data_IF_008273211268
#
_entry.id   IF_008273211268
#
_cell.length_a   1.000
_cell.length_b   1.000
_cell.length_c   1.000
_cell.angle_alpha   90.00
_cell.angle_beta   90.00
_cell.angle_gamma   90.00
#
_symmetry.space_group_name_H-M   'P 1'
#
loop_
_entity.id
_entity.type
_entity.pdbx_description
1 polymer ?
#
# COMPACT_ATOMS: atom_id res chain seq x y z
N UNK A 1 15.67 16.61 5.64
CA UNK A 1 15.51 15.26 4.66
C UNK A 1 14.12 15.27 4.14
N UNK A 2 13.75 15.20 2.74
CA UNK A 2 12.65 14.96 2.60
C UNK A 2 11.61 14.22 3.85
N UNK A 3 10.58 14.19 4.23
CA UNK A 3 10.01 13.28 4.85
C UNK A 3 9.72 11.51 3.73
N UNK A 4 10.49 11.06 4.08
CA UNK A 4 10.83 9.44 3.27
C UNK A 4 10.03 8.35 3.53
N UNK A 5 9.50 8.77 4.84
CA UNK A 5 8.85 7.80 5.69
C UNK A 5 7.72 8.26 6.41
N UNK A 6 6.88 8.06 6.80
CA UNK A 6 6.19 8.66 7.84
C UNK A 6 5.59 7.18 8.62
N UNK A 7 5.61 7.42 10.36
CA UNK A 7 5.33 6.16 10.82
C UNK A 7 4.60 6.10 11.76
N UNK A 8 3.23 5.46 12.36
CA UNK A 8 2.39 5.74 13.15
C UNK A 8 2.31 4.42 14.27
N UNK A 9 1.46 4.65 15.10
CA UNK A 9 1.12 3.67 16.27
C UNK A 9 -0.20 4.16 16.69
N UNK A 10 -1.00 2.47 16.78
CA UNK A 10 -2.46 2.75 16.63
C UNK A 10 -2.43 2.81 18.73
N UNK A 11 -3.76 3.70 18.76
CA UNK A 11 -4.73 4.09 20.10
C UNK A 11 -5.39 3.35 19.87
N UNK A 12 -6.29 3.53 21.25
CA UNK A 12 -7.74 2.93 21.44
C UNK A 12 -8.39 3.55 20.39
N UNK A 13 -9.38 2.60 19.87
CA UNK A 13 -10.14 2.97 18.66
C UNK A 13 -11.39 1.43 18.28
N UNK A 14 -12.04 1.33 17.20
CA UNK A 14 -12.92 0.48 16.90
C UNK A 14 -12.82 -0.20 15.57
N UNK A 15 -12.69 -1.51 15.81
CA UNK A 15 -12.31 -2.25 14.77
C UNK A 15 -13.32 -3.27 14.19
N UNK A 16 -14.42 -3.37 13.20
CA UNK A 16 -15.58 -4.40 13.06
C UNK A 16 -16.31 -4.19 13.88
N UNK A 17 -16.92 -2.75 14.89
CA UNK A 17 -17.65 -2.76 15.61
C UNK A 17 -17.15 -2.91 17.13
N UNK A 18 -16.21 -3.83 17.49
CA UNK A 18 -15.37 -3.94 18.68
C UNK A 18 -14.49 -2.68 18.96
N UNK A 19 -14.44 -1.94 20.48
CA UNK A 19 -13.63 -1.47 20.85
C UNK A 19 -12.78 -1.86 21.18
N UNK A 20 -11.21 -1.43 20.50
CA UNK A 20 -10.14 -2.35 20.65
C UNK A 20 -9.00 -1.66 21.61
N UNK A 21 -8.28 -1.86 22.61
CA UNK A 21 -6.93 -0.88 23.53
C UNK A 21 -6.09 -0.61 22.00
N UNK A 22 -5.41 0.38 22.59
CA UNK A 22 -4.15 0.96 22.08
C UNK A 22 -2.79 0.29 22.13
N UNK A 23 -1.89 0.20 21.48
CA UNK A 23 -0.85 -0.41 21.79
C UNK A 23 -0.11 -0.29 22.67
N UNK A 24 0.40 0.57 23.68
CA UNK A 24 0.60 0.93 24.47
C UNK A 24 -0.05 0.08 25.79
N UNK A 25 -1.55 0.22 25.54
CA UNK A 25 -2.20 -0.31 26.81
C UNK A 25 -2.11 -1.86 26.56
N UNK A 26 -1.36 -2.70 25.88
CA UNK A 26 -1.45 -3.94 26.00
C UNK A 26 -0.21 -4.75 26.69
N UNK A 27 -0.85 -5.80 27.49
CA UNK A 27 0.26 -6.44 28.33
C UNK A 27 1.66 -6.60 27.92
N UNK A 28 2.54 -6.31 28.44
CA UNK A 28 3.96 -6.61 28.41
C UNK A 28 4.85 -5.23 27.07
N UNK A 29 4.10 -4.34 26.98
CA UNK A 29 4.29 -2.81 25.91
C UNK A 29 4.36 -1.92 27.20
N UNK A 30 5.47 -1.44 27.49
CA UNK A 30 6.35 -0.12 28.61
C UNK A 30 4.87 0.68 27.80
N UNK A 31 4.90 1.60 28.57
CA UNK A 31 3.91 2.86 28.80
C UNK A 31 4.49 3.96 27.50
N UNK A 32 5.88 4.20 27.57
CA UNK A 32 6.84 4.85 26.55
C UNK A 32 7.02 4.59 25.13
N UNK A 33 6.47 3.13 25.11
CA UNK A 33 7.13 2.74 23.97
C UNK A 33 7.00 3.31 22.53
N UNK A 34 7.59 3.53 21.50
CA UNK A 34 7.22 4.26 20.44
C UNK A 34 7.91 3.12 19.14
N UNK A 35 7.18 2.13 19.74
CA UNK A 35 7.33 1.16 18.44
C UNK A 35 6.34 1.55 17.47
N UNK A 36 6.28 1.77 16.17
CA UNK A 36 5.81 1.45 15.16
C UNK A 36 4.71 0.88 14.98
N UNK A 37 3.68 0.73 14.58
CA UNK A 37 2.91 -0.04 14.27
C UNK A 37 2.31 -0.12 12.89
N UNK A 38 2.63 0.97 12.36
CA UNK A 38 2.41 1.53 10.67
C UNK A 38 3.34 2.22 10.24
N UNK A 39 3.86 2.05 8.99
CA UNK A 39 4.84 2.52 8.26
C UNK A 39 4.18 2.88 6.85
N UNK A 40 4.66 4.53 6.27
CA UNK A 40 4.26 4.52 5.28
C UNK A 40 5.77 4.81 4.46
N UNK A 41 6.16 4.25 3.28
CA UNK A 41 7.26 4.85 2.82
C UNK A 41 7.55 5.01 1.36
N UNK A 42 8.37 6.02 0.99
CA UNK A 42 8.47 6.81 -0.36
C UNK A 42 10.19 5.77 -0.58
N UNK A 43 9.66 5.36 -2.07
CA UNK A 43 11.50 4.70 -2.54
C UNK A 43 11.38 4.49 -3.84
N UNK A 44 12.41 5.09 -4.54
CA UNK A 44 12.77 5.37 -5.90
C UNK A 44 13.78 4.05 -6.19
N UNK A 45 13.53 3.35 -7.61
CA UNK A 45 14.13 2.24 -7.77
C UNK A 45 15.28 3.14 -9.26
N UNK A 46 16.39 3.18 -8.99
CA UNK A 46 17.47 4.35 -9.74
C UNK A 46 18.10 2.85 -11.21
N UNK A 47 16.93 3.23 -11.84
CA UNK A 47 17.17 2.35 -13.11
C UNK A 47 16.45 2.69 -14.39
N UNK A 48 16.56 2.65 -15.50
CA UNK A 48 16.46 3.62 -16.70
C UNK A 48 14.42 3.21 -16.57
N UNK A 49 14.17 2.73 -16.39
CA UNK A 49 12.95 1.96 -16.16
C UNK A 49 11.93 2.61 -15.02
N UNK A 50 12.60 2.61 -14.43
CA UNK A 50 11.51 3.48 -13.05
C UNK A 50 12.15 4.78 -12.39
N UNK A 51 13.09 5.93 -13.51
CA UNK A 51 13.29 6.96 -13.14
C UNK A 51 12.31 7.57 -13.25
N UNK A 52 12.56 8.42 -12.13
CA UNK A 52 11.21 9.43 -11.48
C UNK A 52 9.81 8.90 -11.15
N UNK A 53 9.77 7.75 -11.04
CA UNK A 53 8.39 6.72 -10.63
C UNK A 53 8.85 6.34 -9.18
N UNK A 54 7.76 7.36 -7.93
CA UNK A 54 7.96 7.04 -6.78
C UNK A 54 7.51 5.54 -6.67
N UNK A 55 7.98 4.45 -5.55
CA UNK A 55 7.04 3.18 -4.87
C UNK A 55 7.05 3.62 -3.49
N UNK A 56 5.00 3.83 -3.35
CA UNK A 56 4.85 4.11 -2.12
C UNK A 56 4.77 2.61 -1.48
N UNK A 57 5.42 2.22 -0.31
CA UNK A 57 4.93 1.13 0.19
C UNK A 57 3.90 1.84 1.86
N UNK A 58 3.14 0.93 2.13
CA UNK A 58 2.13 0.66 3.30
C UNK A 58 1.85 -0.05 3.67
N UNK A 59 2.69 -0.11 5.19
CA UNK A 59 1.90 -1.40 5.95
C UNK A 59 1.26 -0.97 7.36
N UNK A 60 0.73 -1.58 7.85
CA UNK A 60 -0.38 -1.50 9.37
C UNK A 60 -0.88 -2.15 10.43
N UNK A 61 -0.92 -2.02 11.25
CA UNK A 61 -1.39 -3.27 12.43
C UNK A 61 -3.25 -2.58 12.68
N UNK A 62 -4.16 -3.31 12.99
CA UNK A 62 -5.03 -2.31 13.51
C UNK A 62 -6.02 -1.89 12.40
N UNK A 63 -5.71 -1.51 11.31
CA UNK A 63 -5.88 -0.56 10.11
C UNK A 63 -7.79 -1.38 9.89
N UNK A 64 -8.54 -0.47 9.38
CA UNK A 64 -9.46 -0.89 8.70
C UNK A 64 -10.27 -1.30 8.21
N UNK A 65 -9.44 -2.41 7.47
CA UNK A 65 -9.48 -3.86 6.46
C UNK A 65 -8.02 -4.37 6.87
N UNK A 66 -7.86 -5.67 6.71
CA UNK A 66 -6.98 -6.70 6.74
C UNK A 66 -7.17 -6.54 4.95
N UNK A 67 -5.97 -6.24 4.15
CA UNK A 67 -5.69 -6.15 3.05
C UNK A 67 -4.16 -5.93 2.14
N UNK A 68 -3.84 -6.76 1.36
CA UNK A 68 -2.90 -6.90 0.61
C UNK A 68 -3.05 -7.35 -0.81
N UNK A 69 -2.22 -5.45 -1.36
CA UNK A 69 -2.76 -5.31 -2.84
C UNK A 69 -1.21 -4.50 -3.48
N UNK A 70 -1.48 -4.58 -4.76
CA UNK A 70 -0.36 -3.56 -5.51
C UNK A 70 -1.19 -2.76 -6.76
N UNK A 71 -1.32 -1.05 -6.54
CA UNK A 71 -1.78 -0.40 -7.58
C UNK A 71 -0.79 0.46 -8.07
N UNK A 72 -1.10 0.05 -9.18
CA UNK A 72 -0.07 0.31 -10.26
C UNK A 72 -1.32 1.83 -10.88
N UNK A 73 -0.10 3.18 -10.88
CA UNK A 73 -1.77 4.37 -11.13
C UNK A 73 -0.57 4.92 -12.48
N UNK A 74 -1.11 4.84 -13.58
CA UNK A 74 -1.10 5.36 -14.92
C UNK A 74 -0.86 6.60 -14.86
N UNK A 75 0.52 7.33 -15.86
CA UNK A 75 0.53 8.54 -15.96
C UNK A 75 -1.16 9.59 -16.41
N UNK A 76 -1.25 10.18 -15.90
CA UNK A 76 -2.38 11.52 -16.64
C UNK A 76 -2.31 11.42 -18.32
N UNK A 77 -3.01 11.92 -19.06
CA UNK A 77 -3.01 11.78 -20.53
C UNK A 77 -2.75 13.13 -20.95
N UNK A 78 -1.72 13.10 -21.02
CA UNK A 78 -0.50 14.85 -21.29
C UNK A 78 -1.55 15.24 -22.58
N UNK A 79 -2.01 15.23 -23.44
CA UNK A 79 -3.13 16.02 -24.54
C UNK A 79 -4.49 15.33 -24.60
N UNK A 80 -5.56 15.73 -24.03
CA UNK A 80 -7.05 15.12 -24.27
C UNK A 80 -7.38 15.83 -25.44
N UNK A 81 -8.06 15.28 -26.47
CA UNK A 81 -8.34 15.70 -28.09
C UNK A 81 -10.16 15.94 -27.60
N UNK A 82 -10.07 15.76 -26.15
CA UNK A 82 -11.81 16.03 -25.36
C UNK A 82 -12.08 16.95 -24.76
N UNK A 83 -10.14 17.91 -24.49
CA UNK A 83 -10.50 19.03 -24.02
C UNK A 83 -11.66 20.40 -24.36
N UNK A 84 -12.47 20.68 -23.41
CA UNK A 84 -13.73 21.55 -23.88
C UNK A 84 -15.07 20.85 -24.32
N UNK A 85 -15.35 19.74 -24.66
CA UNK A 85 -16.21 18.66 -25.00
C UNK A 85 -16.77 17.81 -24.04
N UNK A 86 -15.67 17.40 -23.10
CA UNK A 86 -15.82 16.25 -21.40
C UNK A 86 -15.17 17.99 -20.40
N UNK A 87 -16.71 17.95 -19.76
CA UNK A 87 -16.04 19.02 -18.55
C UNK A 87 -15.42 18.17 -17.32
N UNK A 88 -14.98 16.89 -17.29
CA UNK A 88 -14.19 16.51 -16.48
C UNK A 88 -13.07 16.17 -16.91
N UNK A 89 -12.21 15.86 -15.93
CA UNK A 89 -10.97 15.60 -15.60
C UNK A 89 -10.93 14.11 -16.66
N UNK A 90 -10.06 13.81 -17.74
CA UNK A 90 -9.41 12.11 -17.44
C UNK A 90 -8.84 11.57 -16.81
N UNK A 91 -9.48 10.89 -15.74
CA UNK A 91 -8.50 10.40 -14.65
C UNK A 91 -7.61 9.13 -14.86
N UNK A 92 -6.09 9.20 -14.62
CA UNK A 92 -5.50 7.77 -14.82
C UNK A 92 -6.51 6.92 -14.76
N UNK A 93 -5.31 5.61 -15.41
CA UNK A 93 -6.24 4.09 -15.30
C UNK A 93 -5.11 3.99 -14.01
N UNK A 94 -5.90 2.71 -13.10
CA UNK A 94 -5.35 2.27 -12.10
C UNK A 94 -5.33 0.61 -12.59
N UNK A 95 -4.34 0.37 -12.10
CA UNK A 95 -4.26 -1.77 -12.47
C UNK A 95 -4.02 -1.79 -10.84
N UNK A 96 -4.62 -3.22 -10.54
CA UNK A 96 -5.11 -3.30 -9.29
C UNK A 96 -4.89 -4.45 -9.06
N UNK A 97 -3.60 -5.00 -8.23
CA UNK A 97 -3.51 -6.74 -7.86
C UNK A 97 -4.03 -6.50 -6.59
N UNK A 98 -5.23 -7.48 -6.09
CA UNK A 98 -5.37 -7.71 -5.22
C UNK A 98 -4.36 -9.37 -4.66
N UNK A 99 -4.29 -8.95 -3.86
CA UNK A 99 -3.33 -10.41 -3.74
C UNK A 99 -3.94 -11.50 -1.82
N UNK A 100 -4.52 -10.56 -1.47
CA UNK A 100 -5.57 -11.19 -0.18
C UNK A 100 -5.96 -9.92 0.48
N UNK A 101 -7.58 -10.09 1.20
CA UNK A 101 -8.30 -11.45 0.67
C UNK A 101 -8.72 -11.12 -0.77
N UNK A 102 -9.72 -12.38 -1.56
CA UNK A 102 -10.38 -12.39 -2.84
C UNK A 102 -9.46 -11.97 -3.93
N UNK A 103 -8.59 -13.05 -4.08
CA UNK A 103 -6.94 -12.65 -5.22
C UNK A 103 -8.37 -12.39 -6.33
N UNK A 104 -7.74 -10.81 -6.46
CA UNK A 104 -8.24 -10.20 -8.00
C UNK A 104 -7.21 -9.70 -8.82
N UNK A 105 -7.64 -9.41 -10.05
CA UNK A 105 -6.94 -8.52 -10.67
C UNK A 105 -7.91 -7.49 -11.39
N UNK A 106 -8.04 -6.16 -11.32
CA UNK A 106 -8.94 -5.12 -11.54
C UNK A 106 -8.33 -3.72 -12.32
N UNK A 107 -8.52 -3.53 -13.02
CA UNK A 107 -8.10 -2.28 -14.07
C UNK A 107 -9.35 -1.30 -14.04
N UNK A 108 -9.33 -0.33 -13.05
CA UNK A 108 -9.97 0.58 -13.67
C UNK A 108 -9.94 1.80 -14.84
N UNK A 109 -10.70 1.99 -15.22
CA UNK A 109 -10.51 3.20 -16.30
C UNK A 109 -11.28 4.33 -16.55
N UNK A 110 -11.64 5.17 -17.72
CA UNK A 110 -13.11 5.75 -18.20
C UNK A 110 -13.47 5.38 -19.69
N UNK A 111 -14.90 5.10 -19.14
CA UNK A 111 -15.65 5.15 -20.88
C UNK A 111 -16.75 5.84 -20.51
N UNK A 112 -17.30 5.99 -22.14
CA UNK A 112 -18.20 6.43 -22.31
C UNK A 112 -19.56 6.16 -21.57
N UNK A 113 -20.29 6.82 -20.84
CA UNK A 113 -21.71 6.50 -20.05
C UNK A 113 -22.60 6.50 -21.37
N UNK A 114 -23.46 5.22 -21.44
CA UNK A 114 -24.20 4.79 -22.10
C UNK A 114 -25.18 6.16 -21.97
N UNK A 115 -25.54 6.26 -22.84
CA UNK A 115 -26.74 7.93 -23.68
C UNK A 115 -25.99 8.26 -24.62
N UNK A 116 -26.76 9.84 -24.59
CA UNK A 116 -26.82 10.82 -25.70
C UNK A 116 -25.51 11.66 -25.49
N UNK A 117 -25.36 12.12 -24.31
CA UNK A 117 -24.24 12.51 -23.50
C UNK A 117 -23.05 12.57 -23.57
N UNK A 118 -21.42 13.23 -23.69
CA UNK A 118 -20.61 12.92 -23.89
C UNK A 118 -20.31 12.97 -22.08
N UNK A 119 -20.53 12.33 -21.37
CA UNK A 119 -20.54 11.56 -19.95
C UNK A 119 -18.63 10.82 -20.27
N UNK A 120 -18.05 10.83 -19.28
CA UNK A 120 -17.03 9.73 -18.60
C UNK A 120 -17.60 9.18 -17.90
N UNK A 121 -17.58 8.28 -17.18
CA UNK A 121 -17.78 7.12 -15.93
C UNK A 121 -16.38 6.11 -16.15
N UNK A 122 -16.34 6.35 -14.60
CA UNK A 122 -15.04 4.98 -14.00
C UNK A 122 -15.76 4.02 -14.07
N UNK A 123 -14.96 3.06 -15.16
CA UNK A 123 -15.61 1.40 -15.27
C UNK A 123 -14.65 0.34 -14.98
N UNK A 124 -15.00 -0.74 -14.67
CA UNK A 124 -14.04 -1.63 -13.79
C UNK A 124 -14.18 -2.86 -14.95
N UNK A 125 -13.06 -3.86 -15.07
CA UNK A 125 -12.97 -4.71 -15.82
C UNK A 125 -12.26 -5.66 -14.91
N UNK A 126 -12.83 -6.62 -14.20
CA UNK A 126 -12.15 -7.94 -13.30
C UNK A 126 -12.63 -8.57 -13.51
N UNK A 127 -11.38 -9.51 -12.91
CA UNK A 127 -10.67 -10.92 -13.02
C UNK A 127 -10.78 -11.15 -11.43
N UNK A 128 -11.86 -12.80 -10.94
CA UNK A 128 -11.15 -12.91 -10.02
C UNK A 128 -11.35 -14.30 -9.91
N UNK A 129 -9.79 -14.90 -9.13
CA UNK A 129 -9.85 -16.50 -8.82
C UNK A 129 -10.73 -17.08 -8.20
N UNK A 130 -11.99 -16.69 -7.29
CA UNK A 130 -13.07 -17.31 -6.85
C UNK A 130 -14.12 -18.19 -8.28
N UNK A 131 -14.19 -16.75 -9.26
CA UNK A 131 -14.80 -17.13 -10.30
C UNK A 131 -14.14 -18.08 -11.20
N UNK A 132 -12.94 -18.16 -11.10
CA UNK A 132 -12.17 -18.69 -12.21
C UNK A 132 -12.26 -19.94 -11.75
N UNK A 133 -12.43 -20.72 -10.40
CA UNK A 133 -12.12 -22.26 -9.60
C UNK A 133 -11.25 -22.49 -9.59
N UNK A 134 -11.42 -23.49 -8.78
CA UNK A 134 -9.70 -24.10 -8.23
C UNK A 134 -9.23 -23.72 -6.43
N UNK A 135 -8.71 -24.54 -6.52
CA UNK A 135 -8.01 -25.22 -5.00
C UNK A 135 -6.89 -24.32 -4.76
N UNK A 136 -6.76 -22.87 -4.13
CA UNK A 136 -5.29 -22.30 -4.12
C UNK A 136 -4.77 -23.26 -3.19
N UNK A 137 -3.34 -23.52 -3.30
CA UNK A 137 -2.76 -24.47 -2.24
C UNK A 137 -1.99 -23.21 -1.29
N UNK A 138 -2.43 -23.71 0.15
CA UNK A 138 -1.59 -23.02 1.31
C UNK A 138 -0.63 -22.48 0.73
N UNK A 139 0.24 -21.12 1.25
CA UNK A 139 1.75 -20.66 0.96
C UNK A 139 2.64 -21.71 1.51
N UNK A 140 2.20 -22.29 2.05
CA UNK A 140 3.48 -23.15 3.00
C UNK A 140 3.51 -24.86 2.48
N UNK A 141 2.26 -25.00 1.79
CA UNK A 141 1.96 -26.36 0.86
C UNK A 141 2.31 -26.05 -0.38
N UNK A 142 2.65 -24.81 -1.01
CA UNK A 142 3.61 -24.74 -1.95
C UNK A 142 5.11 -24.36 -2.30
N UNK A 143 5.40 -23.82 -0.75
CA UNK A 143 6.66 -23.89 -0.72
C UNK A 143 7.19 -25.01 -0.32
N UNK A 144 6.87 -25.57 0.49
CA UNK A 144 7.42 -27.35 0.84
C UNK A 144 7.82 -28.00 -0.55
N UNK A 145 6.55 -27.92 -1.75
CA UNK A 145 6.26 -28.41 -2.51
C UNK A 145 7.48 -28.15 -3.17
N UNK A 146 8.21 -26.61 -3.74
CA UNK A 146 9.49 -26.24 -4.44
C UNK A 146 10.55 -26.63 -3.86
N UNK A 147 10.17 -26.76 -2.57
CA UNK A 147 11.79 -27.22 -1.73
C UNK A 147 12.23 -28.54 -2.18
N UNK A 148 11.45 -29.44 -2.44
CA UNK A 148 11.57 -30.93 -2.35
C UNK A 148 11.69 -31.34 -4.03
N UNK A 149 11.56 -30.06 -4.94
CA UNK A 149 11.13 -29.82 -6.09
C UNK A 149 12.44 -29.25 -6.54
N UNK A 150 13.13 -28.70 -5.35
CA UNK A 150 14.76 -27.95 -5.98
C UNK A 150 13.99 -26.25 -6.87
N UNK A 151 13.01 -26.26 -6.76
CA UNK A 151 12.62 -24.82 -7.63
C UNK A 151 12.98 -23.86 -6.44
N UNK A 152 13.80 -23.00 -6.77
CA UNK A 152 14.35 -21.85 -6.20
C UNK A 152 13.54 -20.56 -6.28
N UNK A 153 12.45 -20.84 -7.38
CA UNK A 153 11.92 -18.73 -8.00
C UNK A 153 10.83 -17.90 -6.73
N UNK A 154 10.60 -18.90 -5.73
CA UNK A 154 9.86 -17.74 -4.89
C UNK A 154 10.57 -17.63 -3.55
N UNK A 155 12.00 -17.98 -3.42
CA UNK A 155 13.01 -18.10 -2.54
C UNK A 155 13.75 -16.75 -2.27
N UNK A 156 14.14 -15.86 -1.60
CA UNK A 156 14.74 -14.65 -1.54
C UNK A 156 16.28 -15.02 -1.61
N UNK A 157 17.61 -14.43 -2.73
CA UNK A 157 18.18 -14.92 -2.26
C UNK A 157 18.89 -13.99 -1.40
N UNK A 158 20.28 -14.87 -0.93
CA UNK A 158 21.19 -14.19 -0.30
C UNK A 158 21.19 -12.66 -0.46
N UNK A 159 22.01 -12.18 -1.36
CA UNK A 159 22.23 -11.32 -1.83
C UNK A 159 21.14 -10.06 -1.86
N UNK A 160 19.75 -10.94 -2.31
CA UNK A 160 18.15 -10.15 -2.17
C UNK A 160 18.08 -9.45 -0.57
N UNK A 161 18.47 -10.20 0.01
CA UNK A 161 18.02 -10.04 1.63
C UNK A 161 19.15 -9.41 2.37
N UNK A 162 20.56 -9.33 2.26
CA UNK A 162 21.67 -8.54 2.25
C UNK A 162 21.22 -6.78 1.96
N UNK A 163 20.70 -6.82 0.64
CA UNK A 163 20.21 -5.27 -0.19
C UNK A 163 18.84 -4.95 0.23
N UNK A 164 18.00 -5.95 0.66
CA UNK A 164 17.22 -5.27 1.95
C UNK A 164 17.68 -4.44 3.22
N UNK A 165 18.24 -5.47 3.76
CA UNK A 165 18.58 -5.35 4.85
C UNK A 165 19.58 -3.63 5.34
N UNK A 166 20.40 -3.78 4.09
CA UNK A 166 20.97 -2.19 3.82
C UNK A 166 20.45 -0.96 3.36
N UNK A 167 19.34 -1.65 2.61
CA UNK A 167 18.08 0.04 3.10
C UNK A 167 17.86 0.43 3.81
N UNK A 168 17.12 -0.53 5.02
CA UNK A 168 16.02 -0.65 5.81
C UNK A 168 16.89 0.30 7.26
N UNK A 169 18.39 -0.71 7.28
CA UNK A 169 19.10 -0.05 8.66
C UNK A 169 19.41 1.19 8.44
N UNK A 170 19.40 1.93 8.00
CA UNK A 170 19.34 3.33 8.45
C UNK A 170 17.88 4.29 9.10
N UNK A 171 17.23 3.80 8.59
CA UNK A 171 15.99 3.84 8.93
C UNK A 171 15.42 3.36 10.39
N UNK A 172 15.67 2.00 10.63
CA UNK A 172 15.45 1.34 11.71
C UNK A 172 16.04 1.57 13.02
N UNK A 173 17.96 2.05 12.83
CA UNK A 173 18.84 2.83 13.72
C UNK A 173 18.38 4.00 13.98
N UNK A 174 18.02 4.45 13.15
CA UNK A 174 17.03 6.32 13.50
C UNK A 174 15.90 6.01 14.59
N UNK A 175 15.06 5.46 13.85
CA UNK A 175 14.07 4.96 15.31
C UNK A 175 14.51 4.47 16.74
N UNK A 176 15.74 3.71 16.38
CA UNK A 176 15.93 3.08 17.97
C UNK A 176 16.67 4.13 18.79
N UNK A 177 17.40 4.94 18.65
CA UNK A 177 18.56 6.23 18.60
C UNK A 177 17.33 7.37 19.24
N UNK A 178 16.48 6.86 19.08
CA UNK A 178 14.84 7.87 19.78
C UNK A 178 15.39 9.27 19.31
N UNK A 179 16.47 9.89 18.08
CA UNK A 179 16.35 11.21 17.53
C UNK A 179 15.18 11.64 17.16
N UNK A 180 14.37 11.80 18.15
CA UNK A 180 12.77 12.07 17.90
C UNK A 180 12.36 13.19 17.02
N UNK A 181 13.81 14.24 16.74
CA UNK A 181 14.01 14.98 15.57
C UNK A 181 13.34 15.54 14.43
N UNK A 182 13.49 13.89 13.90
CA UNK A 182 13.05 14.02 12.65
C UNK A 182 12.33 12.71 12.09
N UNK A 183 11.92 11.82 12.47
CA UNK A 183 10.45 11.14 12.50
C UNK A 183 9.46 11.17 13.95
N UNK A 184 8.95 11.59 14.02
CA UNK A 184 7.59 11.46 14.74
C UNK A 184 7.03 9.86 14.63
N UNK A 185 6.76 9.69 15.28
CA UNK A 185 5.51 8.40 15.60
C UNK A 185 4.22 8.98 15.89
N UNK A 186 3.03 8.90 14.69
CA UNK A 186 1.85 9.80 14.77
C UNK A 186 1.44 8.67 15.27
N UNK A 187 -0.09 9.13 16.15
CA UNK A 187 -1.09 8.43 17.11
C UNK A 187 -2.17 7.97 16.03
N UNK A 188 -3.05 6.74 15.28
CA UNK A 188 -4.00 6.83 14.56
C UNK A 188 -5.02 5.80 15.64
N UNK A 189 -6.19 6.38 15.35
CA UNK A 189 -6.94 5.54 16.07
C UNK A 189 -6.94 3.72 15.35
N UNK A 190 -7.05 2.82 16.41
CA UNK A 190 -7.86 1.06 16.08
C UNK A 190 -8.72 1.15 14.79
N UNK A 191 -8.65 0.70 13.46
CA UNK A 191 -9.98 0.95 12.64
C UNK A 191 -9.57 1.99 11.89
N UNK A 192 -9.18 2.91 11.56
CA UNK A 192 -8.90 3.90 10.40
C UNK A 192 -7.48 3.25 9.44
N UNK A 193 -7.08 3.74 8.72
CA UNK A 193 -6.58 3.67 7.63
C UNK A 193 -4.76 4.37 8.32
N UNK A 194 -4.53 4.63 9.16
CA UNK A 194 -3.23 4.67 9.75
C UNK A 194 -3.60 6.31 10.27
N UNK A 195 -2.27 7.03 10.38
CA UNK A 195 -2.12 8.78 10.42
C UNK A 195 -2.72 9.18 9.37
N UNK A 196 -3.19 10.41 9.83
CA UNK A 196 -3.63 11.31 8.50
C UNK A 196 -2.33 12.20 7.56
N UNK A 197 -0.70 12.16 8.69
CA UNK A 197 0.06 12.37 7.77
C UNK A 197 0.77 11.45 6.68
N UNK A 198 0.20 10.24 7.08
CA UNK A 198 0.51 8.96 5.60
C UNK A 198 -0.52 9.29 4.36
N UNK A 199 -1.26 10.14 4.41
CA UNK A 199 -2.17 10.43 3.54
C UNK A 199 -1.65 11.87 2.89
N UNK A 200 -1.39 12.70 3.61
CA UNK A 200 -0.78 14.21 3.50
C UNK A 200 0.34 13.71 2.78
N UNK A 201 1.11 12.35 3.10
CA UNK A 201 2.65 12.23 2.70
C UNK A 201 2.34 12.39 1.03
N UNK A 202 1.61 11.78 0.62
CA UNK A 202 1.35 11.03 -1.17
C UNK A 202 0.45 12.07 -1.48
N UNK A 203 -0.36 12.54 -1.28
CA UNK A 203 -1.11 13.82 -1.50
C UNK A 203 -0.06 15.23 -1.63
N UNK A 204 1.06 15.51 -1.44
CA UNK A 204 1.96 16.44 -1.11
C UNK A 204 2.99 16.30 -3.16
N UNK A 205 2.71 14.88 -3.65
CA UNK A 205 3.02 14.27 -4.83
C UNK A 205 1.90 14.24 -5.74
N UNK A 206 0.51 14.72 -5.19
CA UNK A 206 -0.77 14.64 -6.39
C UNK A 206 -0.92 13.37 -6.38
N UNK A 207 -0.68 12.01 -5.87
CA UNK A 207 -1.34 10.95 -5.37
C UNK A 207 -2.41 10.23 -4.16
N UNK A 208 -2.87 9.47 -4.43
CA UNK A 208 -4.17 9.07 -3.43
C UNK A 208 -3.85 7.69 -3.15
N UNK A 209 -4.09 7.14 -2.05
CA UNK A 209 -3.45 5.96 -1.75
C UNK A 209 -5.47 4.92 -2.39
N UNK A 210 -5.61 3.91 -2.76
CA UNK A 210 -6.33 3.17 -3.77
C UNK A 210 -7.61 2.96 -2.51
N UNK A 211 -6.91 2.49 -1.50
CA UNK A 211 -8.11 1.93 -0.85
C UNK A 211 -7.73 2.78 0.35
N UNK A 212 -9.14 3.25 0.57
CA UNK A 212 -9.28 4.11 2.05
C UNK A 212 -11.19 3.91 2.18
#
# INVERSE_FOLDING_TARGET
>A
MPEVAVFGQYIRGEVEGQKVPGYRDLPGIPRDSHTPTFAAVKVFIDNWRWQGVPFYLRSGKRLKKRITEVSVHFQRVPHSVFRGIISEDIKPNVLVFRIQPDEAIELVFQAKAPGTTLCLRDVKMNFSYKMAGGVMPDAYERVIMDCLRGDHLLFVGQEGVEQAWEFFEPILRFLEKGKRLLFHVHDYPAGSWGPKEAEDFITKDGYQWWVR
#
